data_IF_748803477093
#
_entry.id   IF_748803477093
#
_cell.length_a   1.000
_cell.length_b   1.000
_cell.length_c   1.000
_cell.angle_alpha   90.00
_cell.angle_beta   90.00
_cell.angle_gamma   90.00
#
_symmetry.space_group_name_H-M   'P 1'
#
loop_
_entity.id
_entity.type
_entity.pdbx_description
1 polymer ?
#
# COMPACT_ATOMS: atom_id res chain seq x y z
N UNK A 1 20.93 -15.67 -0.63
CA UNK A 1 21.30 -14.63 -0.44
C UNK A 1 21.28 -13.72 -1.26
N UNK A 2 21.23 -13.91 -2.21
CA UNK A 2 21.13 -12.39 -3.23
C UNK A 2 19.41 -11.80 -3.87
N UNK A 3 18.68 -12.73 -3.35
CA UNK A 3 17.09 -12.47 -3.79
C UNK A 3 16.71 -11.77 -2.28
N UNK A 4 16.91 -12.35 -1.31
CA UNK A 4 16.74 -11.27 -0.01
C UNK A 4 17.38 -10.13 -0.05
N UNK A 5 18.69 -9.49 -0.35
CA UNK A 5 19.26 -8.48 -0.78
C UNK A 5 17.97 -7.92 -1.16
N UNK A 6 18.03 -8.34 -3.07
CA UNK A 6 17.25 -7.19 -3.58
C UNK A 6 15.76 -7.26 -3.54
N UNK A 7 15.41 -7.96 -2.55
CA UNK A 7 13.62 -7.07 -1.91
C UNK A 7 13.54 -6.89 -1.08
N UNK A 8 15.07 -6.64 0.11
CA UNK A 8 15.32 -5.73 1.31
C UNK A 8 15.75 -4.42 0.55
N UNK A 9 16.42 -4.61 -0.11
CA UNK A 9 16.96 -2.97 -0.84
C UNK A 9 16.09 -2.37 -1.67
N UNK A 10 14.82 -2.79 -2.36
CA UNK A 10 13.54 -2.36 -2.74
C UNK A 10 12.32 -1.72 -2.01
N UNK A 11 12.92 -2.72 -0.85
CA UNK A 11 11.77 -2.24 0.12
C UNK A 11 12.15 -1.11 1.05
N UNK A 12 13.58 -1.00 1.19
CA UNK A 12 14.07 0.45 2.14
C UNK A 12 14.70 1.37 1.13
N UNK A 13 14.84 1.55 -0.34
CA UNK A 13 14.89 2.26 -1.06
C UNK A 13 13.63 2.50 -2.20
N UNK A 14 12.57 2.21 -1.31
CA UNK A 14 10.85 2.17 -1.97
C UNK A 14 10.86 3.68 -3.02
N UNK A 15 11.39 4.83 -1.59
CA UNK A 15 11.26 6.03 -2.13
C UNK A 15 11.78 6.51 -2.70
N UNK A 16 13.45 6.08 -3.10
CA UNK A 16 14.11 6.82 -4.13
C UNK A 16 13.72 6.13 -5.76
N UNK A 17 13.28 4.63 -6.05
CA UNK A 17 12.81 4.56 -7.10
C UNK A 17 11.19 5.40 -7.23
N UNK A 18 10.64 5.84 -6.40
CA UNK A 18 9.38 6.19 -6.17
C UNK A 18 9.86 7.75 -7.29
N UNK A 19 11.05 8.41 -6.19
CA UNK A 19 11.85 9.81 -7.01
C UNK A 19 11.88 9.75 -8.24
N UNK A 20 12.67 8.51 -8.75
CA UNK A 20 12.93 8.43 -10.47
C UNK A 20 11.32 8.07 -10.95
N UNK A 21 10.39 7.42 -10.48
CA UNK A 21 9.05 7.01 -10.92
C UNK A 21 7.80 8.32 -11.04
N UNK A 22 7.93 9.21 -10.02
CA UNK A 22 7.58 10.65 -9.93
C UNK A 22 7.73 11.39 -10.76
N UNK A 23 9.56 11.82 -11.23
CA UNK A 23 9.89 12.42 -12.10
C UNK A 23 9.33 12.07 -13.28
N UNK A 24 9.45 11.12 -13.39
CA UNK A 24 9.40 10.41 -14.89
C UNK A 24 7.94 9.98 -15.50
N UNK A 25 6.74 9.78 -14.69
CA UNK A 25 5.33 9.07 -15.14
C UNK A 25 5.00 9.73 -14.10
N UNK A 26 4.42 10.98 -14.03
CA UNK A 26 3.49 11.53 -12.85
C UNK A 26 2.17 10.74 -13.04
N UNK A 27 1.66 10.34 -14.11
CA UNK A 27 0.22 9.42 -13.99
C UNK A 27 0.50 8.28 -13.19
N UNK A 28 1.58 7.48 -13.58
CA UNK A 28 1.96 6.23 -12.77
C UNK A 28 2.17 6.23 -11.65
N UNK A 29 2.89 7.43 -10.88
CA UNK A 29 2.79 7.35 -9.65
C UNK A 29 1.52 6.77 -9.08
N UNK A 30 1.00 7.67 -9.33
CA UNK A 30 -0.67 7.46 -8.43
C UNK A 30 -1.38 5.94 -8.51
N UNK A 31 -0.98 5.36 -9.71
CA UNK A 31 -1.35 3.83 -9.44
C UNK A 31 -0.57 2.97 -8.55
N UNK A 32 0.56 3.51 -8.44
CA UNK A 32 1.68 2.59 -7.86
C UNK A 32 1.70 3.28 -6.09
N UNK A 33 1.27 4.33 -6.15
CA UNK A 33 0.53 4.86 -4.54
C UNK A 33 -0.59 4.01 -4.03
N UNK A 34 -1.72 4.07 -4.85
CA UNK A 34 -2.79 3.14 -4.91
C UNK A 34 -2.67 2.23 -4.51
N UNK A 35 -1.88 1.07 -5.60
CA UNK A 35 -1.75 -0.33 -5.08
C UNK A 35 -0.65 -0.49 -3.80
N UNK A 36 0.06 0.43 -3.37
CA UNK A 36 0.97 0.15 -2.31
C UNK A 36 0.46 0.59 -0.84
N UNK A 37 -1.01 1.22 -1.12
CA UNK A 37 -1.37 1.61 0.40
C UNK A 37 -2.81 0.46 0.21
N UNK A 38 -3.27 0.29 -0.54
CA UNK A 38 -4.68 -0.72 -0.79
C UNK A 38 -3.32 -1.99 -0.13
N UNK A 39 -2.27 -2.21 -0.78
CA UNK A 39 -1.98 -3.28 -0.28
C UNK A 39 -1.67 -3.79 1.16
N UNK A 40 -1.56 -2.69 1.53
CA UNK A 40 -1.08 -2.72 2.93
C UNK A 40 -2.05 -2.67 4.20
N UNK A 41 -3.05 -2.07 4.10
CA UNK A 41 -4.51 -2.11 4.51
C UNK A 41 -5.41 -3.63 4.21
N UNK A 42 -5.08 -4.09 2.95
CA UNK A 42 -5.99 -4.62 2.05
C UNK A 42 -5.34 -6.52 2.47
N UNK A 43 -4.27 -6.51 2.15
CA UNK A 43 -3.69 -8.07 1.95
C UNK A 43 -3.62 -8.20 3.34
N UNK A 44 -3.99 -9.08 4.37
CA UNK A 44 -3.51 -9.64 5.80
C UNK A 44 -2.02 -10.23 5.77
N UNK A 45 -1.68 -10.65 4.87
CA UNK A 45 -0.20 -11.07 4.89
C UNK A 45 1.01 -10.24 4.32
N UNK A 46 0.60 -9.11 3.49
CA UNK A 46 1.31 -8.10 3.33
C UNK A 46 1.37 -6.43 4.14
N UNK A 47 1.25 -6.47 5.53
CA UNK A 47 1.96 -5.46 6.45
C UNK A 47 3.20 -4.91 6.69
N UNK A 48 3.66 -5.73 5.91
CA UNK A 48 5.64 -5.77 5.68
C UNK A 48 5.79 -4.26 4.75
N UNK A 49 4.96 -4.18 4.01
CA UNK A 49 4.88 -2.86 2.94
C UNK A 49 5.12 -1.73 3.78
N UNK A 50 5.88 -0.54 3.25
CA UNK A 50 6.50 0.66 4.19
C UNK A 50 5.67 1.78 4.04
N UNK A 51 4.11 1.89 3.86
CA UNK A 51 3.55 2.63 3.36
C UNK A 51 3.39 3.89 4.18
N UNK A 52 3.45 4.09 5.69
CA UNK A 52 3.70 5.15 6.74
C UNK A 52 5.28 6.01 6.17
N UNK A 53 5.62 5.72 5.88
CA UNK A 53 7.36 6.17 5.22
C UNK A 53 6.84 6.89 3.96
N UNK A 54 6.25 6.00 3.29
CA UNK A 54 5.69 6.22 1.70
C UNK A 54 5.16 7.80 1.85
N UNK A 55 4.12 7.73 2.25
CA UNK A 55 2.71 8.96 2.49
C UNK A 55 3.67 10.04 3.24
N UNK A 56 5.21 9.69 3.64
CA UNK A 56 5.56 10.92 4.61
C UNK A 56 6.32 11.47 3.02
N UNK A 57 6.64 10.79 1.99
CA UNK A 57 7.57 10.74 1.16
C UNK A 57 6.67 11.70 -0.23
N UNK A 58 5.53 11.20 0.02
CA UNK A 58 4.29 12.02 -0.80
C UNK A 58 4.36 13.07 -0.51
N UNK A 59 3.62 13.38 0.88
CA UNK A 59 4.02 14.95 1.21
C UNK A 59 4.94 15.29 0.88
N UNK A 60 6.31 15.15 1.00
CA UNK A 60 7.56 16.23 0.55
C UNK A 60 7.09 16.42 -1.16
N UNK A 61 6.88 15.27 -1.89
CA UNK A 61 6.88 15.34 -2.68
C UNK A 61 5.50 16.41 -3.52
N UNK A 62 4.74 16.54 -2.85
CA UNK A 62 3.36 17.42 -2.74
C UNK A 62 3.84 19.03 -2.33
N UNK A 63 4.59 19.14 -1.26
CA UNK A 63 5.53 20.10 -0.65
C UNK A 63 6.04 21.09 -2.28
N UNK A 64 7.41 20.12 -3.05
CA UNK A 64 7.72 20.50 -4.01
C UNK A 64 6.74 20.61 -5.44
N UNK A 65 5.22 20.91 -5.31
CA UNK A 65 4.85 20.55 -6.79
C UNK A 65 5.16 19.53 -7.65
N UNK A 66 5.31 18.87 -7.14
CA UNK A 66 5.56 17.20 -8.14
C UNK A 66 4.24 16.47 -8.33
N UNK A 67 3.11 16.38 -7.55
CA UNK A 67 2.05 15.74 -7.39
C UNK A 67 0.64 16.68 -6.60
N UNK A 68 -0.08 16.84 -7.27
CA UNK A 68 -1.51 17.46 -6.91
C UNK A 68 -2.04 17.09 -5.40
N UNK A 69 -2.38 17.48 -4.43
CA UNK A 69 -2.50 17.50 -3.12
C UNK A 69 -4.21 16.86 -3.35
N UNK A 70 -4.80 17.66 -3.67
CA UNK A 70 -6.41 16.96 -3.98
C UNK A 70 -6.53 15.55 -4.41
N UNK A 71 -5.68 15.31 -5.82
CA UNK A 71 -5.95 14.07 -6.75
C UNK A 71 -5.33 12.95 -5.59
N UNK A 72 -4.19 13.56 -5.15
CA UNK A 72 -2.92 12.43 -4.11
C UNK A 72 -4.14 12.23 -2.85
N UNK A 73 -4.70 12.70 -2.24
CA UNK A 73 -5.71 12.74 -1.19
C UNK A 73 -6.64 11.79 -1.43
N UNK A 74 -7.66 12.28 -2.57
CA UNK A 74 -8.73 11.35 -2.88
C UNK A 74 -8.36 10.27 -3.12
N UNK A 75 -7.34 9.82 -3.81
CA UNK A 75 -6.72 8.27 -4.30
C UNK A 75 -6.36 7.67 -3.17
N UNK A 76 -5.53 8.14 -2.38
CA UNK A 76 -5.12 7.15 -0.83
C UNK A 76 -6.06 7.35 -0.01
N UNK A 77 -7.15 8.31 0.21
CA UNK A 77 -8.91 7.61 0.68
C UNK A 77 -9.36 6.48 0.30
N UNK A 78 -9.79 6.59 -1.28
CA UNK A 78 -10.58 5.21 -2.24
C UNK A 78 -9.36 4.31 -1.98
N UNK A 79 -7.71 3.98 -1.94
CA UNK A 79 -7.05 3.05 -1.61
C UNK A 79 -7.00 2.40 0.20
N UNK A 80 -7.66 3.33 0.94
CA UNK A 80 -7.39 2.96 2.17
C UNK A 80 -8.51 2.15 2.49
N UNK A 81 -9.68 2.85 2.11
CA UNK A 81 -11.33 2.32 2.47
C UNK A 81 -11.25 0.78 1.57
N UNK A 82 -10.99 0.74 0.22
CA UNK A 82 -11.08 -0.49 -0.61
C UNK A 82 -10.44 -1.56 0.37
N UNK A 83 -8.78 -1.38 0.63
CA UNK A 83 -8.36 -2.25 1.41
C UNK A 83 -9.09 -2.62 2.61
N UNK A 84 -9.53 -1.75 3.83
CA UNK A 84 -10.14 -2.20 4.42
C UNK A 84 -11.13 -3.17 4.37
N UNK A 85 -11.99 -2.32 3.38
CA UNK A 85 -12.89 -3.20 2.80
C UNK A 85 -12.51 -5.15 2.39
N UNK A 86 -11.30 -5.02 1.39
CA UNK A 86 -11.61 -6.15 1.60
C UNK A 86 -10.55 -7.16 2.51
N UNK A 87 -10.03 -6.61 3.53
CA UNK A 87 -9.64 -6.95 4.46
C UNK A 87 -10.76 -7.52 5.56
N UNK A 88 -11.44 -6.98 5.39
CA UNK A 88 -12.32 -6.98 6.54
C UNK A 88 -13.45 -7.99 5.93
N UNK A 89 -13.40 -8.21 4.77
CA UNK A 89 -14.21 -9.24 3.88
C UNK A 89 -13.58 -10.79 4.01
N UNK A 90 -12.14 -10.47 3.82
CA UNK A 90 -11.57 -11.84 4.05
C UNK A 90 -11.36 -12.32 5.69
N UNK A 91 -11.20 -11.49 6.48
CA UNK A 91 -11.46 -11.78 7.85
C UNK A 91 -12.85 -12.11 8.25
N UNK A 92 -13.95 -11.46 7.71
CA UNK A 92 -14.90 -12.23 8.04
C UNK A 92 -15.67 -13.76 7.03
N UNK A 93 -15.23 -14.00 5.91
CA UNK A 93 -15.24 -15.19 5.36
C UNK A 93 -14.15 -16.14 6.27
N UNK A 94 -13.39 -15.69 6.38
CA UNK A 94 -12.05 -17.10 7.22
C UNK A 94 -12.63 -17.16 8.62
N UNK A 95 -12.97 -16.34 9.36
CA UNK A 95 -14.25 -16.32 10.74
C UNK A 95 -15.07 -17.10 11.08
N UNK A 96 -16.44 -16.93 10.02
CA UNK A 96 -16.96 -17.80 9.66
C UNK A 96 -16.51 -18.93 9.51
N UNK A 97 -15.55 -19.65 8.89
CA UNK A 97 -14.80 -21.25 8.75
C UNK A 97 -14.48 -21.43 10.31
N UNK A 98 -13.99 -20.77 10.70
CA UNK A 98 -13.52 -21.46 11.93
C UNK A 98 -14.41 -21.83 12.92
N UNK A 99 -15.43 -20.49 13.06
CA UNK A 99 -16.33 -20.81 14.28
C UNK A 99 -17.38 -21.85 13.46
N UNK A 100 -17.23 -22.56 12.52
CA UNK A 100 -18.05 -23.61 11.91
C UNK A 100 -17.18 -24.61 12.18
N UNK A 101 -16.04 -24.72 12.56
CA UNK A 101 -15.06 -25.57 12.60
C UNK A 101 -15.73 -25.96 14.58
N UNK A 102 -15.26 -24.93 15.12
CA UNK A 102 -15.27 -25.22 16.69
C UNK A 102 -17.13 -25.93 17.29
N UNK A 103 -17.67 -26.13 16.97
CA UNK A 103 -18.91 -26.39 16.63
C UNK A 103 -19.11 -27.51 16.53
N UNK A 104 -18.17 -28.54 15.89
CA UNK A 104 -18.14 -30.15 15.85
C UNK A 104 -16.91 -30.87 16.68
N UNK A 105 -15.72 -29.98 17.39
CA UNK A 105 -15.25 -30.56 18.63
C UNK A 105 -16.01 -30.47 19.92
#
# INVERSE_FOLDING_TARGET
METLRFFLDFFLNLETHLDTIIQTYQSGTYVILFLIIFAETGLVVTPFLPGDSLLFAVGAFIARGSLDLGSTLILLIIAAILGDTVNYSVGNFTGEKILEKEKYL
#
